data_IF_642972698641
#
_entry.id   IF_642972698641
#
_cell.length_a   1.000
_cell.length_b   1.000
_cell.length_c   1.000
_cell.angle_alpha   90.00
_cell.angle_beta   90.00
_cell.angle_gamma   90.00
#
_symmetry.space_group_name_H-M   'P 1'
#
loop_
_entity.id
_entity.type
_entity.pdbx_description
1 polymer ?
#
# COMPACT_ATOMS: atom_id res chain seq x y z
N UNK A 1 8.84 13.92 -23.02
CA UNK A 1 7.69 13.42 -23.64
C UNK A 1 7.16 11.93 -23.56
N UNK A 2 5.41 11.63 -23.42
CA UNK A 2 5.44 10.50 -23.24
C UNK A 2 5.55 9.62 -24.33
N UNK A 3 5.62 7.74 -23.68
CA UNK A 3 6.54 7.30 -25.02
C UNK A 3 5.53 7.01 -26.15
N UNK A 4 6.11 6.85 -27.73
CA UNK A 4 5.09 6.71 -28.53
C UNK A 4 5.08 4.95 -28.77
N UNK A 5 5.85 3.92 -27.98
CA UNK A 5 5.83 2.65 -27.98
C UNK A 5 4.58 2.18 -27.36
N UNK A 6 3.37 1.82 -27.94
CA UNK A 6 2.42 1.11 -27.17
C UNK A 6 2.70 -0.03 -26.06
N UNK A 7 3.45 -0.82 -26.40
CA UNK A 7 3.90 -1.59 -25.13
C UNK A 7 4.55 -0.93 -23.83
N UNK A 8 5.54 0.06 -24.26
CA UNK A 8 6.56 0.56 -23.07
C UNK A 8 5.33 1.83 -22.53
N UNK A 9 4.32 2.13 -23.17
CA UNK A 9 3.28 3.06 -22.67
C UNK A 9 2.03 2.21 -21.23
N UNK A 10 2.00 0.49 -21.93
CA UNK A 10 0.99 -0.14 -21.08
C UNK A 10 2.26 -0.45 -20.06
N UNK A 11 3.48 -0.77 -19.90
CA UNK A 11 4.36 -0.99 -18.55
C UNK A 11 4.16 0.39 -17.89
N UNK A 12 4.22 1.62 -18.32
CA UNK A 12 4.06 2.86 -17.40
C UNK A 12 3.56 2.63 -16.79
N UNK A 13 2.24 2.58 -17.50
CA UNK A 13 0.76 2.58 -16.94
C UNK A 13 0.30 1.51 -15.62
N UNK A 14 1.42 0.30 -15.89
CA UNK A 14 1.19 -1.19 -15.06
C UNK A 14 1.91 -0.13 -13.67
N UNK A 15 3.15 -0.35 -13.18
CA UNK A 15 3.59 0.41 -12.66
C UNK A 15 2.75 1.56 -11.66
N UNK A 16 2.56 2.46 -12.30
CA UNK A 16 1.76 3.55 -11.23
C UNK A 16 0.25 2.69 -11.22
N UNK A 17 -0.52 1.57 -11.68
CA UNK A 17 -1.58 0.97 -11.01
C UNK A 17 -1.02 0.19 -10.20
N UNK A 18 0.30 -0.59 -9.92
CA UNK A 18 1.07 -0.93 -9.02
C UNK A 18 1.23 -0.65 -7.71
N UNK A 19 1.77 0.52 -7.79
CA UNK A 19 2.06 1.62 -6.40
C UNK A 19 0.37 2.08 -5.98
N UNK A 20 -0.74 2.24 -7.07
CA UNK A 20 -1.73 2.95 -6.15
C UNK A 20 -2.35 1.44 -5.76
N UNK A 21 -2.60 0.33 -6.04
CA UNK A 21 -2.92 -1.24 -5.84
C UNK A 21 -2.45 -1.19 -4.26
N UNK A 22 -1.16 -1.15 -4.06
CA UNK A 22 -0.11 -1.33 -2.49
C UNK A 22 -0.79 -0.18 -2.15
N UNK A 23 -0.54 1.09 -2.53
CA UNK A 23 -1.55 2.26 -1.41
C UNK A 23 -2.98 1.70 -0.99
N UNK A 24 -3.53 1.55 -1.72
CA UNK A 24 -5.13 1.12 -1.66
C UNK A 24 -4.99 -0.40 -0.44
N UNK A 25 -4.13 -1.27 -0.94
CA UNK A 25 -4.07 -2.17 0.12
C UNK A 25 -3.75 -1.78 1.67
N UNK A 26 -2.46 -1.01 2.03
CA UNK A 26 -2.52 -0.75 3.12
C UNK A 26 -3.08 0.18 4.09
N UNK A 27 -3.56 1.03 3.23
CA UNK A 27 -5.16 1.97 3.70
C UNK A 27 -5.83 1.07 4.16
N UNK A 28 -6.43 0.10 3.49
CA UNK A 28 -7.32 -0.54 3.75
C UNK A 28 -7.42 -2.19 5.02
N UNK A 29 -5.76 -2.53 5.13
CA UNK A 29 -5.15 -2.91 6.42
C UNK A 29 -5.02 -2.17 7.55
N UNK A 30 -4.90 -1.05 7.24
CA UNK A 30 -5.16 -0.12 8.34
C UNK A 30 -6.67 0.52 8.61
N UNK A 31 -7.64 0.50 8.19
CA UNK A 31 -8.97 0.29 8.23
C UNK A 31 -9.60 -0.33 9.04
N UNK A 32 -9.08 -1.93 8.36
CA UNK A 32 -9.84 -2.83 9.20
C UNK A 32 -9.27 -3.06 10.38
N UNK A 33 -8.07 -2.45 10.74
CA UNK A 33 -7.36 -2.74 12.67
C UNK A 33 -8.09 -1.56 13.25
N UNK A 34 -8.38 -0.58 12.57
CA UNK A 34 -9.40 0.27 13.22
C UNK A 34 -10.43 0.02 13.95
N UNK A 35 -10.86 -0.81 12.83
CA UNK A 35 -12.53 -1.33 12.76
C UNK A 35 -12.63 -2.35 14.14
N UNK A 36 -11.56 -3.61 13.84
CA UNK A 36 -11.76 -4.34 14.73
C UNK A 36 -11.43 -3.75 16.04
N UNK A 37 -10.45 -2.86 15.99
CA UNK A 37 -10.15 -2.06 17.83
C UNK A 37 -11.80 -1.59 18.25
N UNK A 38 -12.16 -0.85 17.34
CA UNK A 38 -13.55 -0.59 17.50
C UNK A 38 -14.73 -1.46 18.37
N UNK A 39 -14.56 -2.77 17.70
CA UNK A 39 -15.04 -3.59 18.41
C UNK A 39 -14.70 -4.28 19.84
N UNK A 40 -13.07 -4.55 19.53
CA UNK A 40 -12.57 -5.31 20.72
C UNK A 40 -10.87 -4.57 21.12
N UNK A 41 -11.45 -3.26 21.88
CA UNK A 41 -9.92 -2.47 22.58
C UNK A 41 -9.06 -3.20 22.55
N UNK A 42 -9.04 -4.60 23.02
CA UNK A 42 -7.92 -5.52 23.22
C UNK A 42 -7.60 -6.03 22.31
N UNK A 43 -7.41 -5.84 20.75
CA UNK A 43 -7.16 -6.21 19.34
C UNK A 43 -5.86 -5.75 19.37
N UNK A 44 -5.07 -6.69 19.07
CA UNK A 44 -3.58 -6.94 18.85
C UNK A 44 -3.35 -5.80 17.53
N UNK A 45 -3.03 -4.93 17.64
CA UNK A 45 -3.33 -3.74 16.25
C UNK A 45 -1.71 -3.91 15.58
N UNK A 46 -1.85 -4.09 14.43
CA UNK A 46 -0.45 -4.02 13.15
C UNK A 46 0.24 -2.76 13.41
N UNK A 47 1.69 -2.68 13.56
CA UNK A 47 2.36 -1.27 13.95
C UNK A 47 1.87 -0.61 12.55
N UNK A 48 1.47 0.39 12.10
CA UNK A 48 1.27 0.98 10.91
C UNK A 48 2.35 1.70 10.01
N UNK A 49 3.49 0.90 9.88
CA UNK A 49 4.80 1.21 9.84
C UNK A 49 4.78 0.86 8.40
N UNK A 50 6.12 1.38 7.87
CA UNK A 50 6.51 0.42 6.32
C UNK A 50 6.85 -0.57 6.24
N UNK A 51 8.10 -1.06 7.67
CA UNK A 51 8.47 -2.47 7.35
C UNK A 51 7.54 -3.41 8.07
N UNK A 52 6.49 -3.04 8.78
CA UNK A 52 5.22 -4.22 9.45
C UNK A 52 4.80 -4.52 7.84
N UNK A 53 4.11 -3.24 7.89
CA UNK A 53 2.95 -3.07 6.22
C UNK A 53 3.61 -4.32 4.78
N UNK A 54 4.90 -4.00 4.57
CA UNK A 54 5.49 -4.39 3.85
C UNK A 54 5.73 -6.16 4.11
N UNK A 55 5.90 -6.60 5.37
CA UNK A 55 6.30 -7.56 5.39
C UNK A 55 4.81 -8.66 5.09
N UNK A 56 3.71 -7.87 5.42
CA UNK A 56 2.70 -8.60 5.10
C UNK A 56 2.08 -8.14 3.79
N UNK A 57 2.23 -7.40 3.06
CA UNK A 57 2.36 -7.93 1.92
C UNK A 57 2.73 -8.51 0.68
N UNK A 58 4.07 -8.97 1.67
CA UNK A 58 5.26 -9.96 1.12
C UNK A 58 4.43 -11.34 1.14
N UNK A 59 3.66 -11.45 1.82
CA UNK A 59 2.91 -12.72 2.28
C UNK A 59 1.30 -13.28 1.96
N UNK A 60 1.09 -11.88 1.32
CA UNK A 60 -0.27 -12.14 0.58
C UNK A 60 -0.62 -11.13 -1.07
N UNK A 61 0.91 -10.85 -1.40
CA UNK A 61 0.46 -10.28 -2.66
C UNK A 61 0.48 -11.34 -3.97
N UNK A 62 0.55 -12.58 -3.62
CA UNK A 62 0.58 -12.85 -4.76
C UNK A 62 -1.06 -13.45 -4.80
N UNK A 63 -2.22 -13.44 -4.04
CA UNK A 63 -3.29 -13.31 -3.73
C UNK A 63 -3.59 -12.03 -3.94
N UNK A 64 -3.34 -11.22 -3.42
CA UNK A 64 -3.69 -8.98 -3.55
C UNK A 64 -3.31 -8.90 -5.19
N UNK A 65 -2.49 -9.36 -5.26
CA UNK A 65 -1.66 -9.00 -6.89
C UNK A 65 -1.03 -10.06 -7.60
N UNK A 66 -1.80 -11.06 -8.11
CA UNK A 66 -0.97 -12.31 -9.27
C UNK A 66 -0.27 -12.01 -10.33
N UNK A 67 -0.79 -10.82 -10.68
CA UNK A 67 0.28 -10.09 -11.42
C UNK A 67 1.42 -9.30 -11.04
N UNK A 68 1.76 -9.60 -9.68
CA UNK A 68 2.59 -8.72 -8.88
C UNK A 68 4.08 -8.34 -9.77
N UNK A 69 4.68 -9.46 -10.03
CA UNK A 69 6.28 -10.18 -11.11
C UNK A 69 5.99 -9.42 -11.98
N UNK A 70 5.12 -8.66 -12.68
CA UNK A 70 5.51 -8.18 -13.62
C UNK A 70 5.29 -6.46 -14.03
N UNK A 71 5.83 -5.95 -12.27
CA UNK A 71 6.02 -4.70 -12.25
C UNK A 71 7.25 -4.79 -11.12
N UNK A 72 7.82 -3.59 -11.49
CA UNK A 72 8.70 -3.34 -10.31
C UNK A 72 8.55 -3.06 -8.90
N UNK A 73 9.48 -4.03 -7.97
CA UNK A 73 9.03 -4.52 -6.55
C UNK A 73 9.04 -3.20 -5.80
N UNK A 74 9.69 -1.57 -6.09
CA UNK A 74 9.74 -0.64 -5.81
C UNK A 74 8.00 0.06 -5.93
N UNK A 75 7.46 0.02 -6.99
CA UNK A 75 6.15 0.35 -6.99
C UNK A 75 5.09 -0.25 -5.99
N UNK A 76 5.38 -1.42 -5.42
CA UNK A 76 4.87 -1.41 -4.05
C UNK A 76 5.10 -0.89 -2.64
N UNK A 77 6.73 -0.97 -2.57
CA UNK A 77 7.44 -0.44 -1.50
C UNK A 77 7.13 1.45 -1.64
N UNK A 78 6.80 2.07 -2.47
CA UNK A 78 6.84 3.74 -2.31
C UNK A 78 5.42 3.36 -2.18
N UNK A 79 4.31 2.88 -2.87
CA UNK A 79 3.03 3.06 -2.25
C UNK A 79 2.36 2.62 -1.21
N UNK A 80 3.27 1.83 -0.35
CA UNK A 80 3.22 1.64 1.12
C UNK A 80 3.36 2.71 1.91
N UNK A 81 4.68 3.23 1.49
CA UNK A 81 5.21 4.55 2.17
C UNK A 81 4.65 5.33 2.09
N UNK A 82 4.11 5.88 1.15
CA UNK A 82 3.16 7.25 1.03
C UNK A 82 1.98 6.83 1.44
N UNK A 83 1.36 5.87 1.92
CA UNK A 83 0.26 5.19 2.77
C UNK A 83 0.39 5.87 4.07
N UNK A 84 1.57 4.94 4.60
CA UNK A 84 2.27 5.27 5.70
C UNK A 84 2.45 6.88 6.43
N UNK A 85 2.91 7.32 5.23
CA UNK A 85 3.09 8.71 5.10
C UNK A 85 1.92 9.68 5.62
N UNK A 86 1.16 9.23 4.57
CA UNK A 86 -0.61 10.14 4.51
C UNK A 86 -1.24 10.07 6.24
N UNK A 87 -0.76 8.21 6.47
CA UNK A 87 -1.57 8.54 7.72
C UNK A 87 -0.80 9.13 9.12
N UNK A 88 0.56 9.35 8.75
CA UNK A 88 1.19 10.39 9.84
C UNK A 88 0.58 11.48 9.64
N UNK A 89 0.84 12.07 8.86
CA UNK A 89 0.28 13.57 8.42
C UNK A 89 -0.97 14.09 8.79
N UNK A 90 -2.20 12.47 8.89
CA UNK A 90 -3.51 13.15 9.19
C UNK A 90 -3.44 12.37 10.86
N UNK A 91 -2.58 11.52 11.46
CA UNK A 91 -2.51 11.83 13.11
C UNK A 91 -1.52 12.45 13.56
N UNK A 92 -0.94 13.19 12.65
CA UNK A 92 -0.10 14.46 13.38
C UNK A 92 -1.81 16.02 13.23
N UNK A 93 -2.01 15.96 11.72
CA UNK A 93 -3.18 16.59 11.95
C UNK A 93 -4.59 16.94 12.86
N UNK A 94 -4.26 15.95 13.93
CA UNK A 94 -5.49 15.53 14.39
C UNK A 94 -4.82 16.14 15.81
N UNK A 95 -3.68 15.92 16.23
CA UNK A 95 -3.00 16.52 17.73
C UNK A 95 -1.82 17.80 18.09
N UNK A 96 -2.75 18.58 17.16
CA UNK A 96 -2.27 20.21 17.00
C UNK A 96 -1.02 20.48 16.09
#
# INVERSE_FOLDING_TARGET
QWPADPARRSAIRAHFGARRKAFNWALGQVKADMDARNLNPDHPSVAWELGALRKQWNQVKDQVAPWWSQNSKECYSTGIADAVEALNNWKSSKAG
#
